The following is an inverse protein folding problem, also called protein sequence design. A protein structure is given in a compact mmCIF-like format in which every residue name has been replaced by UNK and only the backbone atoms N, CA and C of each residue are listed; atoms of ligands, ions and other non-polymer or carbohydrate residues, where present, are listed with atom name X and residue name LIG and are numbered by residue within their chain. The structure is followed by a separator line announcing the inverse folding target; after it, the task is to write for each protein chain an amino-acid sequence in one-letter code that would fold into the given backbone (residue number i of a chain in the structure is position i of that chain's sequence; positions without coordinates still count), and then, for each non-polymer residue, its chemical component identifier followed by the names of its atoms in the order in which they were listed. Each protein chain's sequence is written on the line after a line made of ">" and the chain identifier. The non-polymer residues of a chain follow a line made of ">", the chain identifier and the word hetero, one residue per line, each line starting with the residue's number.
data_IF_620569863647
#
_entry.id   IF_620569863647
#
_cell.length_a   1.000
_cell.length_b   1.000
_cell.length_c   1.000
_cell.angle_alpha   90.00
_cell.angle_beta   90.00
_cell.angle_gamma   90.00
#
_symmetry.space_group_name_H-M   'P 1'
#
loop_
_entity.id
_entity.type
_entity.pdbx_description
1 polymer ?
#
# COMPACT_ATOMS: atom_id res chain seq x y z
N UNK A 1 -13.23 8.19 50.07
CA UNK A 1 -12.00 9.20 50.19
C UNK A 1 -12.38 10.25 49.63
N UNK A 2 -12.27 11.39 50.70
CA UNK A 2 -13.03 12.57 50.86
C UNK A 2 -13.18 13.19 49.05
N UNK A 3 -14.09 13.85 48.43
CA UNK A 3 -14.32 14.55 47.07
C UNK A 3 -12.78 15.85 47.16
N UNK A 4 -12.72 16.07 48.35
CA UNK A 4 -11.83 16.75 48.63
C UNK A 4 -9.96 16.46 47.90
N UNK A 5 -9.54 15.33 48.50
CA UNK A 5 -8.78 14.10 48.58
C UNK A 5 -8.63 14.61 46.27
N UNK A 6 -9.66 13.83 46.14
CA UNK A 6 -9.62 13.66 44.30
C UNK A 6 -9.38 15.14 43.24
N UNK A 7 -9.96 16.73 44.21
CA UNK A 7 -9.82 17.44 42.91
C UNK A 7 -8.39 18.08 44.01
N UNK A 8 -7.62 17.79 45.30
CA UNK A 8 -6.05 18.17 45.62
C UNK A 8 -5.70 17.81 43.99
N UNK A 9 -5.34 16.34 44.48
CA UNK A 9 -4.76 15.45 43.51
C UNK A 9 -4.83 16.14 42.15
N UNK A 10 -6.11 16.18 41.67
CA UNK A 10 -6.13 17.09 40.28
C UNK A 10 -5.42 18.38 40.04
N UNK A 11 -5.79 19.26 41.02
CA UNK A 11 -4.88 19.91 40.72
C UNK A 11 -3.38 20.17 41.04
N UNK A 12 -2.76 19.22 42.24
CA UNK A 12 -1.41 19.00 42.19
C UNK A 12 -0.97 18.50 40.53
N UNK A 13 -1.89 17.95 40.11
CA UNK A 13 -1.39 16.82 38.69
C UNK A 13 -1.18 18.17 37.72
N UNK A 14 -1.74 19.04 37.56
CA UNK A 14 -2.41 20.43 36.47
C UNK A 14 -1.10 21.13 36.62
N UNK A 15 -0.49 21.48 37.95
CA UNK A 15 0.76 22.36 38.17
C UNK A 15 2.13 21.84 37.97
N UNK A 16 1.88 20.29 38.39
CA UNK A 16 3.13 20.02 37.55
C UNK A 16 3.11 19.69 35.81
N UNK A 17 2.25 19.98 35.24
CA UNK A 17 1.81 20.11 33.43
C UNK A 17 2.05 21.93 33.30
N UNK A 18 2.95 22.46 33.94
CA UNK A 18 3.28 24.42 33.45
C UNK A 18 4.53 23.74 32.95
N UNK A 19 4.25 23.95 31.67
CA UNK A 19 5.35 24.02 30.82
C UNK A 19 6.35 25.39 31.14
N UNK A 20 7.50 24.60 31.08
CA UNK A 20 8.61 25.85 31.35
C UNK A 20 8.70 26.70 29.95
N UNK A 21 8.47 27.69 30.32
CA UNK A 21 8.67 28.45 28.77
C UNK A 21 10.61 28.93 28.52
N UNK A 22 10.64 28.52 27.46
CA UNK A 22 11.70 28.76 27.39
C UNK A 22 12.14 30.31 27.13
N UNK A 23 13.31 30.95 28.27
CA UNK A 23 13.57 32.53 27.65
C UNK A 23 14.03 31.90 26.90
N UNK A 24 13.41 32.76 25.39
CA UNK A 24 15.10 32.96 24.13
C UNK A 24 15.66 34.20 24.52
N UNK A 25 16.76 34.16 24.58
CA UNK A 25 17.94 35.60 24.40
C UNK A 25 17.55 36.24 22.59
N UNK A 26 17.47 37.36 22.69
CA UNK A 26 17.11 38.19 21.68
C UNK A 26 18.12 37.58 20.47
N UNK A 27 19.03 36.89 20.11
CA UNK A 27 19.98 36.02 19.35
C UNK A 27 18.83 35.26 19.04
N UNK A 28 18.23 34.52 19.63
CA UNK A 28 17.49 33.33 18.99
C UNK A 28 16.27 33.48 18.48
N UNK A 29 15.55 34.76 18.90
CA UNK A 29 14.59 35.03 18.04
C UNK A 29 14.66 35.83 16.73
N UNK A 30 15.84 36.37 16.62
CA UNK A 30 16.23 36.21 15.24
C UNK A 30 16.44 35.27 14.18
N UNK A 31 16.43 34.41 14.91
CA UNK A 31 16.76 33.12 13.72
C UNK A 31 15.48 32.48 13.35
N UNK A 32 14.07 32.73 13.72
CA UNK A 32 12.92 32.57 13.65
C UNK A 32 12.83 33.34 12.68
N UNK A 33 11.75 32.31 11.63
CA UNK A 33 10.84 32.90 10.64
C UNK A 33 10.32 34.00 11.21
N UNK A 34 9.62 35.32 10.24
CA UNK A 34 8.85 36.04 10.75
C UNK A 34 7.27 35.48 10.66
N UNK A 35 7.16 34.41 10.18
CA UNK A 35 5.60 33.81 9.81
C UNK A 35 6.23 32.60 10.46
N UNK A 36 5.85 32.35 12.15
CA UNK A 36 5.69 31.20 12.45
C UNK A 36 4.85 29.87 11.88
N UNK A 37 5.62 28.61 11.93
CA UNK A 37 4.77 27.19 10.96
C UNK A 37 3.28 27.85 11.75
N UNK A 38 2.57 26.94 10.61
CA UNK A 38 1.23 26.75 10.70
C UNK A 38 0.85 25.85 11.32
N UNK A 39 -0.08 26.04 12.33
CA UNK A 39 -0.51 25.52 13.69
C UNK A 39 -1.17 24.61 13.47
N UNK A 40 -0.71 23.16 13.59
CA UNK A 40 -1.55 22.23 13.34
C UNK A 40 -2.79 21.90 14.57
N UNK A 41 -3.93 22.11 14.22
CA UNK A 41 -4.70 21.36 15.03
C UNK A 41 -4.33 20.27 15.70
N UNK A 42 -4.75 19.94 17.09
CA UNK A 42 -4.70 18.54 17.69
C UNK A 42 -5.93 17.87 17.73
N UNK A 43 -5.89 16.61 16.96
CA UNK A 43 -7.31 15.55 16.81
C UNK A 43 -7.60 16.61 15.86
N UNK A 44 -7.42 16.66 14.39
CA UNK A 44 -8.27 17.05 13.19
C UNK A 44 -8.86 15.96 12.96
N UNK A 45 -10.44 15.72 12.24
CA UNK A 45 -11.25 15.01 11.97
C UNK A 45 -10.58 13.80 10.90
N UNK A 46 -10.76 12.64 11.28
CA UNK A 46 -10.23 12.13 10.09
C UNK A 46 -11.05 12.46 8.54
N UNK A 47 -10.10 12.73 7.45
CA UNK A 47 -10.76 12.42 6.14
C UNK A 47 -11.64 11.41 6.10
N UNK A 48 -12.86 11.31 5.32
CA UNK A 48 -13.64 10.48 4.83
C UNK A 48 -13.37 9.74 3.42
N UNK A 49 -13.34 8.55 2.85
CA UNK A 49 -13.23 8.12 2.03
C UNK A 49 -14.36 8.35 0.79
N UNK A 50 -14.76 9.52 0.21
CA UNK A 50 -15.97 9.59 -0.51
C UNK A 50 -16.08 8.53 -1.72
N UNK A 51 -15.68 7.85 -2.32
CA UNK A 51 -15.79 6.86 -3.43
C UNK A 51 -16.10 5.57 -3.28
N UNK A 52 -15.87 5.09 -1.59
CA UNK A 52 -16.47 4.10 -0.89
C UNK A 52 -18.03 4.60 -0.69
N UNK A 53 -18.91 5.87 -0.32
CA UNK A 53 -19.77 5.80 0.75
C UNK A 53 -20.78 6.28 -0.78
N UNK A 54 -19.96 6.96 -1.89
CA UNK A 54 -20.97 7.15 -3.01
C UNK A 54 -20.77 5.92 -4.01
N UNK A 55 -20.42 4.75 -3.65
CA UNK A 55 -20.39 3.55 -4.50
C UNK A 55 -19.68 3.63 -6.25
N UNK A 56 -18.74 4.78 -5.87
CA UNK A 56 -17.99 4.77 -7.10
C UNK A 56 -16.53 4.02 -7.19
N UNK A 57 -16.23 3.72 -8.73
CA UNK A 57 -15.12 2.09 -8.74
C UNK A 57 -14.44 2.89 -9.76
N UNK A 58 -13.42 1.93 -10.41
CA UNK A 58 -12.20 2.52 -11.22
C UNK A 58 -13.27 1.92 -12.40
N UNK A 59 -13.37 2.27 -13.76
CA UNK A 59 -14.46 1.84 -14.66
C UNK A 59 -15.32 2.12 -15.32
N UNK A 60 -16.31 2.70 -13.96
CA UNK A 60 -17.20 3.09 -14.04
C UNK A 60 -17.90 4.73 -14.84
N UNK A 61 -18.87 4.30 -15.73
CA UNK A 61 -19.44 5.44 -16.56
C UNK A 61 -19.82 6.98 -15.51
N UNK A 62 -19.44 7.56 -15.78
CA UNK A 62 -19.29 9.44 -14.86
C UNK A 62 -19.98 10.49 -15.73
N UNK A 63 -20.56 10.99 -15.55
CA UNK A 63 -21.27 12.79 -15.88
C UNK A 63 -20.47 13.32 -14.93
N UNK A 64 -19.93 14.79 -15.40
CA UNK A 64 -19.32 15.59 -14.50
C UNK A 64 -20.69 16.78 -14.91
N UNK A 65 -20.93 17.31 -13.18
CA UNK A 65 -22.15 18.27 -12.95
C UNK A 65 -21.67 19.76 -12.86
N UNK A 66 -20.08 19.91 -12.48
CA UNK A 66 -19.88 21.11 -12.09
C UNK A 66 -18.36 21.05 -12.42
N UNK A 67 -17.98 22.28 -13.08
CA UNK A 67 -16.57 22.69 -13.51
C UNK A 67 -16.74 23.30 -14.59
N UNK A 68 -15.30 23.27 -15.36
CA UNK A 68 -14.90 23.66 -16.76
C UNK A 68 -15.37 22.44 -18.17
N UNK A 69 -15.74 21.50 -17.47
CA UNK A 69 -15.94 20.51 -18.30
C UNK A 69 -17.73 19.72 -17.94
N UNK A 70 -18.38 20.42 -17.72
CA UNK A 70 -19.75 20.12 -16.90
C UNK A 70 -20.86 19.56 -18.67
N UNK A 71 -21.40 19.10 -17.99
CA UNK A 71 -22.00 17.73 -18.98
C UNK A 71 -21.50 16.82 -19.77
N UNK A 72 -19.92 16.71 -19.77
CA UNK A 72 -19.19 15.76 -20.32
C UNK A 72 -19.17 14.37 -19.22
N UNK A 73 -19.12 13.30 -20.28
CA UNK A 73 -19.48 12.00 -19.88
C UNK A 73 -17.71 11.17 -20.04
N UNK A 74 -17.73 10.64 -19.16
CA UNK A 74 -16.24 9.70 -19.59
C UNK A 74 -16.28 8.29 -18.24
N UNK A 75 -15.58 7.64 -18.74
CA UNK A 75 -14.74 6.52 -17.97
C UNK A 75 -14.08 6.81 -16.88
N UNK A 76 -14.83 6.07 -15.48
CA UNK A 76 -13.33 6.88 -14.57
C UNK A 76 -12.09 5.77 -14.89
N UNK A 77 -10.26 6.48 -14.85
CA UNK A 77 -9.72 6.06 -15.11
C UNK A 77 -8.66 5.29 -14.04
N UNK A 78 -8.85 6.04 -12.79
CA UNK A 78 -8.00 6.18 -11.56
C UNK A 78 -8.71 7.03 -10.46
N UNK A 79 -8.98 6.50 -9.33
CA UNK A 79 -9.53 7.41 -8.37
C UNK A 79 -8.07 7.23 -6.72
N UNK A 80 -7.80 8.57 -6.58
CA UNK A 80 -7.49 8.78 -5.50
C UNK A 80 -7.95 9.34 -4.13
N UNK A 81 -8.04 7.83 -3.68
CA UNK A 81 -9.27 8.20 -1.97
C UNK A 81 -8.57 8.69 -1.07
N UNK A 82 -7.40 9.24 -0.88
CA UNK A 82 -6.74 10.23 -0.13
C UNK A 82 -7.13 11.75 -0.34
N UNK A 83 -7.16 12.10 -1.42
CA UNK A 83 -7.60 13.80 -1.19
C UNK A 83 -9.15 13.42 -2.53
N UNK A 84 -9.85 12.18 -2.03
CA UNK A 84 -11.08 12.12 -2.83
C UNK A 84 -11.35 12.99 -4.06
N UNK A 85 -10.24 12.76 -5.23
CA UNK A 85 -10.23 13.29 -6.62
C UNK A 85 -10.10 11.77 -7.54
N UNK A 86 -10.58 12.28 -8.47
CA UNK A 86 -10.75 10.99 -9.95
C UNK A 86 -10.14 11.71 -11.18
N UNK A 87 -9.50 10.95 -12.03
CA UNK A 87 -8.96 11.00 -12.88
C UNK A 87 -10.46 10.53 -14.08
N UNK A 88 -10.76 11.17 -14.74
CA UNK A 88 -11.81 11.07 -15.76
C UNK A 88 -11.37 10.91 -17.38
N UNK A 89 -11.33 9.90 -18.25
CA UNK A 89 -11.09 9.60 -19.54
C UNK A 89 -11.45 11.51 -20.69
N UNK A 90 -10.91 11.41 -20.62
CA UNK A 90 -10.95 12.95 -21.86
C UNK A 90 -11.69 14.30 -20.80
N UNK A 91 -11.47 14.33 -20.10
CA UNK A 91 -12.28 15.18 -19.00
C UNK A 91 -10.99 16.24 -18.35
N UNK A 92 -10.98 17.37 -17.86
CA UNK A 92 -10.47 18.26 -17.30
C UNK A 92 -8.70 18.07 -17.56
N UNK A 93 -8.80 18.18 -19.08
CA UNK A 93 -7.63 17.94 -19.76
C UNK A 93 -6.69 19.63 -19.47
N UNK A 94 -5.15 19.18 -19.62
CA UNK A 94 -4.27 20.46 -19.31
C UNK A 94 -3.45 19.50 -20.19
N UNK A 95 -2.73 21.02 -21.01
CA UNK A 95 -1.86 20.88 -21.67
C UNK A 95 -0.72 21.54 -20.94
N UNK A 96 0.54 20.07 -21.14
CA UNK A 96 1.83 20.45 -20.67
C UNK A 96 2.94 20.37 -21.15
N UNK A 97 4.10 21.18 -21.24
CA UNK A 97 5.30 21.49 -22.31
C UNK A 97 6.06 20.23 -21.80
N UNK A 98 6.67 18.87 -22.10
CA UNK A 98 6.88 18.12 -21.72
C UNK A 98 8.63 18.42 -22.37
N UNK A 99 9.42 19.02 -21.68
CA UNK A 99 10.82 19.26 -21.87
C UNK A 99 11.46 17.70 -21.28
N UNK A 100 11.87 16.75 -21.87
CA UNK A 100 13.18 15.95 -21.52
C UNK A 100 14.63 16.57 -21.87
N UNK A 101 15.11 16.23 -21.17
CA UNK A 101 17.06 16.64 -21.34
C UNK A 101 17.31 16.19 -22.42
N UNK A 102 17.84 16.69 -23.47
CA UNK A 102 18.21 16.48 -24.89
C UNK A 102 17.59 15.96 -25.93
N UNK A 103 15.91 16.27 -25.69
CA UNK A 103 15.25 15.75 -27.26
C UNK A 103 14.18 17.18 -27.16
N UNK A 104 14.05 17.81 -28.53
CA UNK A 104 12.73 18.37 -28.88
C UNK A 104 11.99 18.46 -27.97
N UNK A 105 11.67 19.41 -27.12
CA UNK A 105 9.64 19.89 -26.20
C UNK A 105 9.08 19.72 -27.18
N UNK A 106 8.11 18.27 -26.58
CA UNK A 106 6.19 18.12 -26.92
C UNK A 106 5.56 18.53 -25.84
N UNK A 107 4.20 19.52 -26.45
CA UNK A 107 3.55 19.77 -26.16
C UNK A 107 2.43 18.37 -25.48
N UNK A 108 2.28 17.76 -24.45
CA UNK A 108 1.68 16.81 -24.04
C UNK A 108 0.42 17.26 -23.29
N UNK A 109 -0.94 16.25 -23.80
CA UNK A 109 -2.39 17.27 -23.26
C UNK A 109 -2.47 15.38 -22.04
N UNK A 110 -2.73 16.04 -20.80
CA UNK A 110 -2.94 14.80 -20.05
C UNK A 110 -4.15 15.53 -19.20
N UNK A 111 -5.34 14.29 -18.82
CA UNK A 111 -5.95 14.51 -17.77
C UNK A 111 -5.96 14.88 -16.52
N UNK A 112 -6.74 16.03 -16.17
CA UNK A 112 -6.03 16.52 -14.81
C UNK A 112 -7.22 15.63 -13.54
N UNK A 113 -7.23 15.65 -12.29
CA UNK A 113 -7.89 15.32 -11.15
C UNK A 113 -9.13 16.01 -11.26
N UNK A 114 -10.54 15.79 -10.84
CA UNK A 114 -11.26 16.12 -10.46
C UNK A 114 -12.01 15.36 -8.92
N UNK A 115 -12.26 16.82 -8.28
CA UNK A 115 -12.95 15.95 -7.15
C UNK A 115 -14.54 15.39 -7.23
N UNK A 116 -14.57 14.31 -6.28
CA UNK A 116 -15.37 13.30 -6.32
C UNK A 116 -17.14 14.01 -6.17
N UNK A 117 -17.20 14.95 -5.84
CA UNK A 117 -18.64 16.02 -5.56
C UNK A 117 -19.01 16.38 -6.53
N UNK A 118 -17.89 16.40 -7.66
CA UNK A 118 -18.37 17.20 -9.12
C UNK A 118 -18.84 16.50 -10.59
N UNK A 119 -18.91 15.34 -9.64
CA UNK A 119 -19.41 14.17 -10.77
C UNK A 119 -20.35 13.06 -10.33
N UNK A 120 -21.48 12.37 -11.02
CA UNK A 120 -22.01 11.28 -10.98
C UNK A 120 -22.09 10.32 -11.62
N UNK A 121 -22.44 9.05 -11.47
CA UNK A 121 -22.67 7.77 -12.13
C UNK A 121 -24.06 8.14 -12.94
N UNK A 122 -23.69 7.50 -14.00
CA UNK A 122 -24.89 7.90 -15.14
C UNK A 122 -25.86 6.63 -14.91
N UNK A 123 -27.07 6.55 -14.93
CA UNK A 123 -28.53 5.33 -14.97
C UNK A 123 -27.86 4.83 -16.55
N UNK A 124 -27.66 3.78 -16.72
CA UNK A 124 -27.69 2.87 -17.84
C UNK A 124 -29.03 2.40 -18.62
N UNK A 125 -30.09 3.18 -18.05
CA UNK A 125 -31.29 3.43 -18.52
C UNK A 125 -31.69 4.63 -19.38
N UNK A 126 -31.97 5.70 -18.22
CA UNK A 126 -32.21 7.35 -18.56
C UNK A 126 -30.90 7.98 -18.77
N UNK A 127 -29.72 7.34 -18.76
CA UNK A 127 -28.27 7.87 -19.63
C UNK A 127 -28.73 10.00 -18.30
N UNK A 128 -29.35 9.54 -17.60
CA UNK A 128 -28.96 10.82 -16.51
C UNK A 128 -28.11 10.53 -15.20
N UNK A 129 -27.59 11.53 -14.61
CA UNK A 129 -27.13 11.54 -13.43
C UNK A 129 -28.05 10.89 -12.16
N UNK A 130 -26.93 10.21 -11.41
CA UNK A 130 -28.54 9.46 -10.46
C UNK A 130 -27.14 8.89 -9.33
N UNK A 131 -27.90 8.89 -8.10
CA UNK A 131 -27.77 8.47 -6.37
C UNK A 131 -27.64 6.99 -7.10
N UNK A 132 -26.53 6.20 -6.29
CA UNK A 132 -26.60 4.97 -6.62
C UNK A 132 -26.78 4.28 -5.11
N UNK A 133 -27.34 3.24 -4.38
CA UNK A 133 -27.03 2.44 -3.43
C UNK A 133 -26.79 1.24 -3.27
N UNK A 134 -26.59 0.30 -2.60
CA UNK A 134 -26.15 -0.90 -2.48
C UNK A 134 -27.20 -1.94 -2.16
N UNK A 135 -27.67 -3.01 -2.23
CA UNK A 135 -29.04 -3.71 -2.22
C UNK A 135 -28.54 -5.27 -2.58
N UNK A 136 -28.99 -6.04 -1.68
CA UNK A 136 -28.94 -7.58 -1.67
C UNK A 136 -30.26 -8.01 -3.07
N UNK A 137 -29.78 -8.80 -3.89
CA UNK A 137 -30.91 -9.32 -4.90
C UNK A 137 -31.39 -10.56 -3.99
N UNK A 138 -32.34 -11.23 -4.68
CA UNK A 138 -33.20 -12.66 -4.12
C UNK A 138 -31.85 -13.70 -3.94
N UNK A 139 -31.34 -13.63 -5.10
CA UNK A 139 -29.97 -14.78 -4.73
C UNK A 139 -29.27 -14.25 -3.78
N UNK A 140 -29.31 -12.98 -3.11
CA UNK A 140 -28.02 -12.57 -1.86
C UNK A 140 -26.91 -11.88 -2.06
N UNK A 141 -26.54 -11.84 -3.44
CA UNK A 141 -25.96 -10.96 -4.30
C UNK A 141 -26.41 -9.33 -4.06
N UNK A 142 -24.88 -8.34 -3.44
CA UNK A 142 -24.66 -7.53 -3.52
C UNK A 142 -24.74 -6.24 -4.49
N UNK A 143 -25.73 -5.76 -4.98
CA UNK A 143 -25.80 -5.04 -6.30
C UNK A 143 -25.79 -3.96 -5.88
N UNK A 144 -25.21 -3.10 -6.92
CA UNK A 144 -25.61 -1.34 -7.22
C UNK A 144 -26.74 -0.84 -8.15
N UNK A 145 -27.75 -0.37 -7.41
CA UNK A 145 -29.08 0.08 -8.03
C UNK A 145 -29.14 1.38 -8.31
N UNK A 146 -29.35 2.13 -9.28
CA UNK A 146 -29.35 3.50 -9.87
C UNK A 146 -30.85 3.99 -8.80
N UNK A 147 -31.04 5.26 -8.34
CA UNK A 147 -32.16 5.47 -7.22
C UNK A 147 -33.50 5.55 -8.29
N UNK A 148 -32.77 6.01 -9.52
CA UNK A 148 -33.91 6.69 -10.67
C UNK A 148 -34.89 5.55 -11.57
N UNK A 149 -33.86 4.67 -12.26
CA UNK A 149 -34.67 3.94 -12.91
C UNK A 149 -35.18 2.43 -11.90
N UNK A 150 -33.49 2.05 -10.87
CA UNK A 150 -34.25 1.39 -10.12
C UNK A 150 -33.19 -0.20 -10.57
N UNK A 151 -33.07 0.46 -12.09
CA UNK A 151 -31.88 -0.66 -12.65
C UNK A 151 -30.60 -1.17 -12.10
N UNK A 152 -30.06 -2.30 -11.88
CA UNK A 152 -28.81 -2.59 -10.80
C UNK A 152 -27.86 -1.95 -12.34
N UNK A 153 -26.75 -1.12 -11.48
CA UNK A 153 -25.75 -0.75 -12.25
C UNK A 153 -24.86 -1.99 -12.70
N UNK A 154 -24.24 -1.30 -14.41
CA UNK A 154 -23.32 -2.38 -14.87
C UNK A 154 -21.89 -2.51 -13.98
N UNK A 155 -21.25 -3.84 -13.74
CA UNK A 155 -20.19 -4.25 -13.54
C UNK A 155 -18.80 -3.09 -14.09
N UNK A 156 -18.11 -2.43 -13.23
CA UNK A 156 -17.16 -1.11 -13.81
C UNK A 156 -16.40 -2.52 -14.54
N UNK A 157 -15.71 -1.50 -16.11
CA UNK A 157 -14.60 -2.12 -16.77
C UNK A 157 -13.45 -2.47 -16.03
N UNK A 158 -13.05 -3.63 -16.21
CA UNK A 158 -11.93 -4.11 -15.51
C UNK A 158 -10.82 -3.25 -16.45
N UNK A 159 -9.78 -2.12 -16.17
CA UNK A 159 -8.34 -2.07 -16.95
C UNK A 159 -7.67 -3.31 -17.13
N UNK A 160 -7.86 -4.26 -16.25
CA UNK A 160 -6.38 -4.88 -16.45
C UNK A 160 -7.25 -6.11 -17.62
N UNK A 161 -8.47 -6.08 -17.73
CA UNK A 161 -8.85 -7.17 -18.85
C UNK A 161 -9.08 -6.48 -20.01
N UNK A 162 -8.95 -5.40 -20.05
CA UNK A 162 -8.24 -4.64 -21.36
C UNK A 162 -7.32 -4.53 -21.85
N UNK A 163 -6.03 -4.50 -21.02
CA UNK A 163 -4.89 -4.57 -21.51
C UNK A 163 -4.78 -5.82 -22.50
N UNK A 164 -4.26 -6.04 -23.48
CA UNK A 164 -3.59 -7.27 -24.35
C UNK A 164 -2.61 -8.07 -23.27
N UNK A 165 -2.78 -9.14 -22.96
CA UNK A 165 -1.33 -9.62 -22.05
C UNK A 165 -0.46 -9.69 -22.72
N UNK A 166 0.55 -8.82 -22.09
CA UNK A 166 1.99 -8.81 -22.78
C UNK A 166 2.62 -10.26 -22.81
N UNK A 167 2.52 -10.77 -24.03
CA UNK A 167 2.84 -12.49 -24.06
C UNK A 167 4.14 -12.50 -23.63
N UNK A 168 5.28 -11.29 -24.07
CA UNK A 168 6.66 -11.17 -23.90
C UNK A 168 6.71 -11.69 -21.89
N UNK A 169 5.41 -10.28 -21.16
CA UNK A 169 5.49 -10.44 -19.63
C UNK A 169 5.35 -11.84 -19.12
N UNK A 170 4.44 -12.70 -19.68
CA UNK A 170 3.57 -14.26 -19.64
C UNK A 170 4.91 -15.19 -19.55
N UNK A 171 5.49 -14.70 -20.58
CA UNK A 171 6.70 -15.80 -21.28
C UNK A 171 8.14 -15.76 -20.20
N UNK A 172 8.19 -14.04 -19.48
CA UNK A 172 9.17 -13.92 -18.31
C UNK A 172 8.65 -14.64 -16.83
N UNK A 173 7.43 -14.96 -16.73
CA UNK A 173 6.93 -15.24 -15.76
C UNK A 173 6.44 -17.29 -16.35
N UNK A 174 6.63 -17.42 -17.48
CA UNK A 174 6.82 -18.92 -17.35
C UNK A 174 7.92 -19.34 -16.87
N UNK A 175 9.25 -18.93 -16.94
CA UNK A 175 10.72 -19.29 -17.36
C UNK A 175 11.02 -18.96 -15.64
N UNK A 176 9.91 -18.06 -14.97
CA UNK A 176 10.98 -18.56 -13.54
C UNK A 176 10.34 -19.63 -12.46
N UNK A 177 9.09 -20.41 -12.91
CA UNK A 177 9.34 -21.66 -12.66
C UNK A 177 10.95 -22.74 -12.57
N UNK A 178 11.15 -23.23 -11.95
CA UNK A 178 12.14 -23.77 -11.75
C UNK A 178 12.22 -25.08 -12.55
N UNK A 179 12.98 -25.56 -13.30
CA UNK A 179 13.06 -26.90 -14.03
C UNK A 179 11.74 -27.50 -13.92
N UNK A 180 11.19 -28.23 -14.29
CA UNK A 180 10.17 -29.01 -14.19
C UNK A 180 10.74 -30.07 -13.47
N UNK A 181 9.70 -30.36 -12.34
CA UNK A 181 10.21 -31.22 -11.40
C UNK A 181 9.63 -32.94 -11.89
N UNK A 182 10.96 -33.65 -12.10
CA UNK A 182 10.92 -34.98 -12.91
C UNK A 182 9.74 -35.38 -12.32
N UNK A 183 8.97 -36.53 -13.02
CA UNK A 183 7.74 -37.20 -12.06
C UNK A 183 8.38 -37.81 -11.26
N UNK A 184 9.28 -38.32 -10.88
CA UNK A 184 10.32 -39.57 -10.07
C UNK A 184 10.29 -38.78 -8.73
N UNK A 185 10.17 -37.11 -8.98
CA UNK A 185 10.08 -36.26 -7.89
C UNK A 185 9.28 -35.40 -7.84
N UNK A 186 8.09 -35.96 -8.33
CA UNK A 186 6.45 -35.35 -8.05
C UNK A 186 6.15 -35.90 -6.73
N UNK A 187 6.26 -37.18 -6.09
CA UNK A 187 5.63 -37.50 -5.16
C UNK A 187 6.91 -37.73 -3.67
N UNK A 188 6.62 -37.10 -2.94
CA UNK A 188 7.32 -36.52 -1.85
C UNK A 188 6.78 -38.31 -0.96
N UNK A 189 8.04 -38.51 -0.82
CA UNK A 189 8.60 -39.70 0.07
C UNK A 189 8.78 -39.41 1.45
N UNK A 190 7.84 -38.85 1.68
CA UNK A 190 8.14 -38.26 3.90
C UNK A 190 8.45 -39.70 4.45
N UNK A 191 8.81 -40.63 4.05
CA UNK A 191 9.42 -41.65 4.86
C UNK A 191 11.00 -41.37 5.10
N UNK A 192 11.33 -41.26 3.60
CA UNK A 192 13.02 -41.20 3.45
C UNK A 192 13.32 -39.75 3.59
N UNK A 193 12.83 -39.08 3.45
CA UNK A 193 13.07 -37.35 4.36
C UNK A 193 12.90 -37.27 5.60
N UNK A 194 12.07 -38.11 6.74
CA UNK A 194 12.56 -38.00 7.83
C UNK A 194 13.71 -39.04 7.97
N UNK A 195 13.83 -40.61 7.97
CA UNK A 195 15.02 -40.85 7.57
C UNK A 195 16.13 -39.91 7.91
N UNK A 196 16.00 -39.28 6.54
CA UNK A 196 17.58 -38.97 6.22
C UNK A 196 18.04 -37.47 7.34
N UNK A 197 16.46 -36.71 7.38
CA UNK A 197 16.74 -35.40 8.76
C UNK A 197 17.29 -36.29 9.95
N UNK A 198 16.92 -37.29 10.44
CA UNK A 198 17.70 -37.93 11.37
C UNK A 198 18.57 -38.34 11.42
N UNK A 199 19.09 -38.61 10.39
CA UNK A 199 20.51 -39.69 9.85
C UNK A 199 21.36 -37.80 10.24
N UNK A 200 20.96 -36.60 9.58
CA UNK A 200 21.89 -35.64 9.42
C UNK A 200 22.08 -34.70 11.38
N UNK A 201 20.88 -35.06 11.62
CA UNK A 201 20.66 -34.51 12.77
C UNK A 201 21.64 -35.79 14.11
N UNK A 202 21.86 -36.51 13.56
CA UNK A 202 22.53 -37.39 14.76
C UNK A 202 24.74 -36.99 14.02
N UNK A 203 24.38 -36.91 12.94
CA UNK A 203 25.93 -36.64 12.16
C UNK A 203 26.35 -35.69 12.79
N UNK A 204 25.39 -34.71 12.70
CA UNK A 204 25.75 -33.08 13.33
C UNK A 204 26.25 -32.96 14.95
N UNK A 205 25.04 -33.74 16.05
CA UNK A 205 25.23 -34.16 16.76
C UNK A 205 26.67 -34.91 17.49
N UNK A 206 26.94 -35.86 16.82
CA UNK A 206 27.87 -36.68 16.92
C UNK A 206 29.67 -35.42 16.75
N UNK A 207 29.54 -35.27 15.23
CA UNK A 207 30.27 -33.85 14.96
C UNK A 207 30.49 -32.63 16.30
N UNK A 208 29.42 -32.26 16.63
CA UNK A 208 29.70 -31.54 17.92
C UNK A 208 29.85 -31.92 19.29
N UNK A 209 29.75 -32.94 19.27
CA UNK A 209 30.21 -33.87 20.33
C UNK A 209 31.66 -34.59 20.39
N UNK A 210 32.24 -34.75 18.86
CA UNK A 210 33.35 -34.81 18.89
C UNK A 210 34.52 -33.62 19.27
N UNK A 211 33.83 -32.52 18.41
CA UNK A 211 34.47 -31.05 18.62
C UNK A 211 34.60 -30.53 20.06
N UNK A 212 33.53 -31.01 20.94
CA UNK A 212 33.81 -30.67 22.33
C UNK A 212 34.81 -31.70 22.86
N UNK A 213 34.78 -32.82 22.79
CA UNK A 213 35.54 -33.48 23.54
C UNK A 213 37.37 -33.37 22.69
N UNK A 214 37.67 -32.92 21.65
CA UNK A 214 38.62 -32.61 21.08
C UNK A 214 39.43 -31.07 22.12
N UNK A 215 38.52 -29.79 22.15
CA UNK A 215 38.60 -29.28 23.38
C UNK A 215 38.65 -29.34 24.46
N UNK A 216 37.86 -30.53 24.97
CA UNK A 216 38.20 -30.57 26.86
C UNK A 216 39.53 -31.82 26.57
N UNK A 217 40.20 -32.53 26.05
CA UNK A 217 41.61 -33.32 26.26
C UNK A 217 42.37 -31.94 26.79
N UNK A 218 43.00 -32.51 27.88
CA UNK A 218 44.52 -32.10 28.07
C UNK A 218 45.37 -32.19 26.87
N UNK A 219 45.51 -30.67 26.12
CA UNK A 219 46.78 -31.25 25.08
C UNK A 219 48.27 -31.43 26.17
N UNK A 220 48.62 -32.43 26.37
CA UNK A 220 50.09 -32.01 26.85
C UNK A 220 50.98 -31.63 25.42
N UNK A 221 51.62 -30.87 26.36
CA UNK A 221 52.16 -29.66 25.43
C UNK A 221 53.43 -30.31 24.87
N UNK A 222 53.20 -30.95 23.50
CA UNK A 222 54.49 -31.21 22.89
C UNK A 222 55.01 -30.33 22.04
N UNK A 223 55.53 -29.80 22.36
CA UNK A 223 56.80 -28.45 21.44
C UNK A 223 57.24 -29.46 19.79
N UNK A 224 56.52 -29.38 19.10
CA UNK A 224 57.21 -29.32 17.57
C UNK A 224 56.29 -29.15 16.82
N UNK A 225 56.77 -27.62 16.23
CA UNK A 225 56.12 -26.84 15.12
C UNK A 225 57.59 -27.99 14.00
N UNK A 226 57.15 -28.72 13.34
CA UNK A 226 57.97 -29.23 12.26
C UNK A 226 57.16 -30.64 12.05
N UNK A 227 56.47 -30.94 10.83
CA UNK A 227 56.53 -31.21 9.52
C UNK A 227 55.58 -31.39 8.89
N UNK A 228 55.11 -29.95 8.35
CA UNK A 228 54.09 -29.88 7.09
C UNK A 228 54.50 -29.21 6.47
N UNK A 229 56.24 -29.15 5.83
CA UNK A 229 56.88 -29.21 4.69
C UNK A 229 56.88 -30.68 4.22
N UNK A 230 56.20 -30.99 3.11
CA UNK A 230 56.43 -32.46 2.47
C UNK A 230 55.32 -33.21 2.60
N UNK A 231 53.93 -33.50 1.80
CA UNK A 231 53.36 -33.76 0.82
C UNK A 231 52.72 -33.12 0.03
N UNK A 232 52.71 -33.03 -1.72
CA UNK A 232 53.38 -34.11 -2.21
C UNK A 232 53.28 -35.18 -2.07
#
# INVERSE_FOLDING_TARGET
>A
MSRYIKYFMQAKKLDKRKRKYHKYDFLELSKELSIPYPLREQNQPKRLNLSYYLNIQVGDLVKVLYGPDKDKEGIVLNINPKKNTVIIDGCNMKKSAWNVINKKGSIITQEMPIHITNISLLDPVNKKPTVVKRRYMMNGECVRISKISGCAMPEPINKNLLKEQDNYQLYIQKKKTGPPIKDIYAERDNKHFSLLKKIAYQIKKKRFFEMKNFFNTPKERDNTNKDILEIL
#
